data_IF_539487420478
#
_entry.id   IF_539487420478
#
_cell.length_a   1.000
_cell.length_b   1.000
_cell.length_c   1.000
_cell.angle_alpha   90.00
_cell.angle_beta   90.00
_cell.angle_gamma   90.00
#
_symmetry.space_group_name_H-M   'P 1'
#
loop_
_entity.id
_entity.type
_entity.pdbx_description
1 polymer ?
#
# COMPACT_ATOMS: atom_id res chain seq x y z
N UNK A 1 -12.34 -8.15 -13.95
CA UNK A 1 -11.84 -9.15 -13.29
C UNK A 1 -12.56 -9.20 -11.73
N UNK A 2 -13.57 -9.87 -11.12
CA UNK A 2 -14.01 -10.09 -9.99
C UNK A 2 -13.43 -9.89 -8.90
N UNK A 3 -13.42 -8.86 -8.02
CA UNK A 3 -12.61 -8.93 -6.79
C UNK A 3 -12.41 -10.55 -5.99
N UNK A 4 -12.90 -11.51 -6.04
CA UNK A 4 -13.53 -12.43 -5.51
C UNK A 4 -12.07 -13.23 -6.75
N UNK A 5 -12.16 -13.55 -7.84
CA UNK A 5 -11.12 -14.02 -8.51
C UNK A 5 -10.05 -13.93 -7.97
N UNK A 6 -9.60 -12.39 -7.88
CA UNK A 6 -8.15 -12.19 -7.58
C UNK A 6 -7.40 -12.65 -6.46
N UNK A 7 -8.74 -12.66 -5.85
CA UNK A 7 -8.16 -12.89 -3.87
C UNK A 7 -8.19 -14.44 -3.87
N UNK A 8 -8.61 -15.47 -4.80
CA UNK A 8 -8.91 -16.89 -4.86
C UNK A 8 -7.30 -17.00 -5.28
N UNK A 9 -7.10 -16.70 -6.39
CA UNK A 9 -5.59 -16.50 -7.11
C UNK A 9 -4.86 -16.38 -6.40
N UNK A 10 -4.91 -15.06 -5.30
CA UNK A 10 -3.62 -14.84 -4.36
C UNK A 10 -3.36 -15.77 -3.60
N UNK A 11 -4.43 -16.23 -2.79
CA UNK A 11 -4.08 -17.58 -2.05
C UNK A 11 -4.20 -19.20 -2.29
N UNK A 12 -4.52 -19.47 -3.78
CA UNK A 12 -3.60 -20.20 -4.38
C UNK A 12 -2.63 -20.42 -4.59
N UNK A 13 -1.74 -19.12 -5.03
CA UNK A 13 -0.60 -19.01 -4.83
C UNK A 13 0.28 -18.76 -3.75
N UNK A 14 -0.31 -18.41 -2.54
CA UNK A 14 0.70 -18.41 -1.13
C UNK A 14 0.17 -19.77 -1.11
N UNK A 15 -0.13 -20.60 -1.06
CA UNK A 15 -0.26 -21.74 -0.58
C UNK A 15 0.42 -22.69 -1.31
N UNK A 16 0.21 -22.57 -2.94
CA UNK A 16 1.06 -23.38 -4.01
C UNK A 16 2.62 -23.01 -3.65
N UNK A 17 2.48 -21.84 -3.22
CA UNK A 17 4.14 -21.30 -3.26
C UNK A 17 4.68 -22.01 -2.07
N UNK A 18 4.39 -22.19 -0.56
CA UNK A 18 4.43 -22.85 0.60
C UNK A 18 4.70 -23.87 0.46
N UNK A 19 3.71 -24.79 -0.22
CA UNK A 19 4.05 -26.18 -0.49
C UNK A 19 5.16 -26.66 -1.14
N UNK A 20 5.13 -25.73 -2.31
CA UNK A 20 6.16 -26.07 -3.35
C UNK A 20 7.70 -26.08 -2.53
N UNK A 21 7.42 -25.18 -1.13
CA UNK A 21 8.90 -24.82 -0.33
C UNK A 21 9.22 -26.36 0.62
N UNK A 22 8.31 -26.48 0.94
CA UNK A 22 8.09 -27.94 1.90
C UNK A 22 8.62 -29.10 1.24
N UNK A 23 8.40 -29.22 -0.35
CA UNK A 23 8.45 -30.53 -1.30
C UNK A 23 10.11 -30.62 -1.72
N UNK A 24 10.53 -29.44 -1.38
CA UNK A 24 12.19 -29.27 -2.07
C UNK A 24 13.18 -29.72 -0.66
N UNK A 25 12.61 -30.50 -0.12
CA UNK A 25 13.44 -31.05 1.32
C UNK A 25 13.73 -29.99 1.91
N UNK A 26 13.06 -28.84 2.43
CA UNK A 26 12.94 -27.76 3.63
C UNK A 26 12.20 -28.26 4.78
N UNK A 27 13.04 -28.72 6.08
CA UNK A 27 12.56 -29.23 7.49
C UNK A 27 12.11 -28.03 7.95
N UNK A 28 11.00 -27.42 8.34
CA UNK A 28 10.98 -26.53 9.05
C UNK A 28 11.20 -26.39 10.53
N UNK A 29 11.40 -27.62 11.50
CA UNK A 29 11.52 -27.89 12.14
C UNK A 29 13.48 -27.36 13.00
N UNK A 30 13.89 -27.79 11.72
CA UNK A 30 15.59 -27.67 12.07
C UNK A 30 15.51 -25.87 11.81
N UNK A 31 14.73 -25.20 11.31
CA UNK A 31 15.25 -23.59 10.92
C UNK A 31 14.71 -22.76 12.19
N UNK A 32 15.67 -21.81 12.68
CA UNK A 32 15.14 -20.71 13.52
C UNK A 32 13.97 -19.88 13.00
N UNK A 33 13.03 -19.32 13.88
CA UNK A 33 12.24 -18.89 13.94
C UNK A 33 11.88 -17.39 12.58
N UNK A 34 13.17 -17.16 12.73
CA UNK A 34 13.66 -15.89 12.12
C UNK A 34 14.14 -16.07 10.50
N UNK A 35 14.49 -17.11 10.24
CA UNK A 35 14.83 -17.85 9.00
C UNK A 35 13.81 -17.85 8.17
N UNK A 36 12.42 -18.60 9.57
CA UNK A 36 11.57 -18.87 8.32
C UNK A 36 10.46 -17.72 8.67
N UNK A 37 10.31 -16.78 9.36
CA UNK A 37 9.89 -15.55 9.01
C UNK A 37 10.50 -15.12 7.64
N UNK A 38 11.69 -15.10 7.35
CA UNK A 38 12.42 -14.01 6.15
C UNK A 38 12.06 -14.96 5.16
N UNK A 39 11.75 -15.89 4.91
CA UNK A 39 11.68 -17.04 3.49
C UNK A 39 10.31 -16.61 3.31
N UNK A 40 8.96 -16.62 4.39
CA UNK A 40 7.91 -16.22 4.49
C UNK A 40 7.64 -14.79 3.55
N UNK A 41 8.49 -14.06 4.19
CA UNK A 41 8.21 -12.63 4.18
C UNK A 41 8.67 -12.37 2.27
N UNK A 42 9.81 -12.95 2.29
CA UNK A 42 10.66 -12.36 1.25
C UNK A 42 10.47 -13.64 -0.19
N UNK A 43 9.64 -14.91 -0.24
CA UNK A 43 9.26 -15.71 -1.74
C UNK A 43 7.51 -15.72 -1.33
N UNK A 44 6.92 -16.27 -0.06
CA UNK A 44 5.73 -16.49 0.00
C UNK A 44 4.94 -15.27 -0.36
N UNK A 45 4.73 -14.32 0.49
CA UNK A 45 3.92 -13.24 0.43
C UNK A 45 4.59 -12.54 -1.11
N UNK A 46 5.52 -12.23 -1.89
CA UNK A 46 5.58 -11.35 -2.80
C UNK A 46 4.97 -12.07 -3.98
N UNK A 47 5.33 -13.29 -3.74
CA UNK A 47 4.42 -14.17 -4.92
C UNK A 47 2.75 -14.22 -4.57
N UNK A 48 2.16 -14.00 -3.90
CA UNK A 48 1.18 -14.07 -3.47
C UNK A 48 0.01 -12.57 -3.47
N UNK A 49 1.03 -11.65 -3.02
CA UNK A 49 0.32 -10.48 -3.11
C UNK A 49 0.93 -9.33 -4.60
N UNK A 50 2.18 -10.46 -5.47
CA UNK A 50 1.86 -9.37 -6.61
C UNK A 50 0.91 -8.80 -7.43
N UNK A 51 0.89 -7.24 -7.27
CA UNK A 51 0.10 -6.38 -8.03
C UNK A 51 -0.98 -6.34 -6.71
N UNK A 52 -0.93 -6.47 -5.68
CA UNK A 52 -1.93 -5.94 -4.57
C UNK A 52 -1.98 -4.31 -4.20
N UNK A 53 -1.31 -3.34 -4.66
CA UNK A 53 -1.29 -1.95 -4.86
C UNK A 53 -2.14 -1.54 -6.36
N UNK A 54 -2.72 -2.54 -6.47
CA UNK A 54 -3.52 -1.95 -7.25
C UNK A 54 -4.68 -2.32 -7.25
N UNK A 55 -5.28 -3.43 -6.81
CA UNK A 55 -6.24 -4.35 -6.38
C UNK A 55 -7.09 -3.28 -5.37
N UNK A 56 -8.33 -2.87 -6.43
CA UNK A 56 -9.94 -1.77 -5.32
C UNK A 56 -10.71 -2.64 -5.34
N UNK A 57 -11.57 -2.08 -4.57
CA UNK A 57 -12.83 -2.46 -4.44
C UNK A 57 -13.32 -3.67 -4.12
N UNK A 58 -12.23 -4.71 -3.57
CA UNK A 58 -12.16 -5.86 -2.55
C UNK A 58 -13.49 -5.58 -1.75
N UNK A 59 -14.21 -7.04 -1.21
CA UNK A 59 -15.02 -6.58 0.23
C UNK A 59 -14.05 -6.92 1.26
N UNK A 60 -14.59 -7.16 2.00
CA UNK A 60 -14.78 -7.38 3.48
C UNK A 60 -14.27 -8.86 3.50
N UNK A 61 -15.33 -9.56 2.95
CA UNK A 61 -14.85 -11.58 2.86
C UNK A 61 -13.78 -11.53 2.11
N UNK A 62 -13.87 -10.93 0.85
CA UNK A 62 -12.63 -11.19 0.18
C UNK A 62 -11.46 -11.37 1.13
N UNK A 63 -10.97 -10.08 1.90
CA UNK A 63 -9.87 -10.09 2.66
C UNK A 63 -9.69 -11.19 3.87
N UNK A 64 -10.98 -11.68 4.29
CA UNK A 64 -11.35 -12.47 5.38
C UNK A 64 -11.02 -13.61 4.87
N UNK A 65 -11.39 -14.40 3.79
CA UNK A 65 -10.90 -15.75 2.84
C UNK A 65 -9.35 -16.01 2.55
N UNK A 66 -9.08 -14.28 2.43
CA UNK A 66 -7.38 -14.06 2.00
C UNK A 66 -6.46 -14.27 3.52
N UNK A 67 -6.84 -13.94 4.25
CA UNK A 67 -6.61 -13.74 5.96
C UNK A 67 -6.50 -15.08 6.32
N UNK A 68 -7.61 -15.76 6.21
CA UNK A 68 -7.46 -17.55 6.61
C UNK A 68 -6.64 -18.45 6.11
N UNK A 69 -6.38 -18.14 4.25
CA UNK A 69 -4.95 -18.91 3.76
C UNK A 69 -3.73 -18.20 4.25
N UNK A 70 -3.65 -17.22 4.47
CA UNK A 70 -1.91 -16.44 5.80
C UNK A 70 -2.32 -17.06 6.25
N UNK A 71 -3.07 -17.25 7.25
CA UNK A 71 -3.34 -17.66 9.08
C UNK A 71 -2.88 -19.41 8.61
N UNK A 72 -3.36 -20.00 7.74
CA UNK A 72 -3.59 -21.86 7.58
C UNK A 72 -1.51 -21.81 6.55
N UNK A 73 -1.37 -21.24 6.26
CA UNK A 73 0.11 -21.25 5.63
C UNK A 73 1.27 -20.96 6.80
N UNK A 74 1.16 -20.08 7.25
CA UNK A 74 1.63 -19.52 8.64
C UNK A 74 1.90 -20.70 9.51
N UNK A 75 0.69 -21.34 9.99
CA UNK A 75 0.55 -22.76 10.88
C UNK A 75 0.81 -23.94 10.49
N UNK A 76 0.81 -24.03 9.06
CA UNK A 76 1.47 -25.05 8.80
C UNK A 76 3.37 -24.67 8.16
N UNK A 77 3.76 -23.53 8.21
CA UNK A 77 5.07 -23.23 8.04
C UNK A 77 5.57 -23.67 9.74
N UNK A 78 4.61 -23.57 10.82
CA UNK A 78 5.40 -23.48 12.06
C UNK A 78 5.15 -24.99 12.34
N UNK A 79 4.45 -25.78 11.91
CA UNK A 79 4.17 -27.38 12.21
C UNK A 79 3.17 -26.89 13.60
N UNK A 80 2.41 -26.29 13.61
CA UNK A 80 1.60 -26.20 14.87
C UNK A 80 0.30 -26.61 14.64
N UNK A 81 -0.56 -27.05 15.03
CA UNK A 81 -2.08 -27.36 14.88
C UNK A 81 -2.72 -26.69 14.75
N UNK A 82 -3.90 -27.04 14.05
CA UNK A 82 -5.15 -26.11 13.05
C UNK A 82 -5.75 -25.82 14.13
N UNK A 83 -5.76 -26.44 15.04
CA UNK A 83 -6.64 -25.70 16.29
C UNK A 83 -5.67 -24.61 17.35
N UNK A 84 -4.46 -24.25 16.74
CA UNK A 84 -3.39 -23.37 17.62
C UNK A 84 -4.11 -21.65 17.52
N UNK A 85 -4.21 -20.82 18.64
CA UNK A 85 -4.69 -19.67 18.45
C UNK A 85 -3.62 -19.41 17.28
N UNK A 86 -4.51 -18.55 16.26
CA UNK A 86 -3.41 -17.50 15.22
C UNK A 86 -2.99 -16.37 15.54
N UNK A 87 -3.15 -15.86 16.34
CA UNK A 87 -2.65 -14.41 17.01
C UNK A 87 -1.28 -15.11 17.09
N UNK A 88 -1.10 -16.27 18.26
CA UNK A 88 -0.18 -16.89 18.66
C UNK A 88 0.87 -16.92 17.53
N UNK A 89 0.72 -17.76 16.31
CA UNK A 89 1.41 -18.01 15.43
C UNK A 89 1.86 -16.82 14.30
N UNK A 90 1.10 -15.67 14.21
CA UNK A 90 1.72 -14.51 14.08
C UNK A 90 2.39 -13.90 14.79
N UNK A 91 2.11 -13.81 16.04
CA UNK A 91 3.24 -13.12 16.70
C UNK A 91 4.80 -14.00 16.92
N UNK A 92 4.27 -15.12 17.22
CA UNK A 92 6.04 -15.89 16.87
C UNK A 92 6.91 -15.47 16.27
N UNK A 93 5.93 -15.39 14.46
CA UNK A 93 6.68 -15.04 13.60
C UNK A 93 7.28 -13.55 13.55
N UNK A 94 6.54 -12.59 14.25
CA UNK A 94 6.52 -10.76 13.72
C UNK A 94 6.13 -10.68 12.58
N UNK A 95 4.94 -11.65 11.97
CA UNK A 95 4.26 -11.40 10.90
C UNK A 95 3.26 -10.50 10.79
N UNK A 96 2.82 -9.25 9.77
CA UNK A 96 1.27 -8.60 10.23
C UNK A 96 0.31 -9.50 9.49
N UNK A 97 -0.91 -8.54 9.98
CA UNK A 97 -2.01 -9.43 8.96
C UNK A 97 -2.11 -9.04 7.72
N UNK A 98 -2.92 -10.10 6.51
CA UNK A 98 -2.64 -9.77 5.24
C UNK A 98 -3.43 -8.32 5.06
N UNK A 99 -4.16 -7.57 5.70
CA UNK A 99 -5.01 -6.49 5.30
C UNK A 99 -3.78 -5.21 6.02
N UNK A 100 -3.22 -5.60 6.74
CA UNK A 100 -1.91 -4.75 6.69
C UNK A 100 -0.94 -4.40 5.70
N UNK A 101 -0.64 -5.68 5.68
CA UNK A 101 0.83 -6.21 4.60
C UNK A 101 0.26 -4.98 3.21
N UNK A 102 -1.16 -5.39 2.65
CA UNK A 102 -1.64 -5.18 1.29
C UNK A 102 -1.82 -3.27 2.05
N UNK A 103 -2.26 -2.79 3.05
CA UNK A 103 -1.97 -1.47 2.87
C UNK A 103 -0.85 -0.84 3.17
N UNK A 104 0.13 -1.12 3.45
CA UNK A 104 1.70 -1.46 3.56
C UNK A 104 2.14 -0.87 2.07
N UNK A 105 1.79 -1.77 1.33
CA UNK A 105 2.41 -2.51 -0.20
C UNK A 105 1.57 -1.31 -0.90
N UNK A 106 0.26 -0.77 -0.76
CA UNK A 106 -0.18 0.36 -1.03
C UNK A 106 0.51 1.66 -0.68
N UNK A 107 0.46 2.06 0.30
CA UNK A 107 1.22 3.33 0.87
C UNK A 107 2.40 3.09 0.18
N UNK A 108 3.51 2.27 0.43
CA UNK A 108 4.72 2.13 -0.52
C UNK A 108 4.75 2.51 -1.80
N UNK A 109 3.82 1.76 -2.43
CA UNK A 109 3.41 2.03 -4.22
C UNK A 109 2.94 3.71 -4.43
N UNK A 110 1.91 4.41 -3.61
CA UNK A 110 2.13 5.66 -3.36
C UNK A 110 2.92 6.61 -2.87
N UNK A 111 3.77 6.21 -2.30
CA UNK A 111 5.17 7.15 -1.98
C UNK A 111 5.80 6.75 -3.33
N UNK A 112 6.29 5.96 -4.20
CA UNK A 112 6.77 5.71 -5.17
C UNK A 112 6.02 6.53 -6.36
N UNK A 113 4.92 6.41 -6.89
CA UNK A 113 4.65 7.19 -7.47
C UNK A 113 4.58 8.64 -7.28
N UNK A 114 4.70 9.35 -6.14
CA UNK A 114 5.29 10.89 -5.63
C UNK A 114 6.68 10.75 -5.94
N UNK A 115 7.17 9.97 -5.33
CA UNK A 115 8.69 10.25 -6.24
C UNK A 115 9.24 10.03 -7.03
N UNK A 116 8.38 9.28 -8.44
CA UNK A 116 8.42 9.13 -9.76
C UNK A 116 8.50 10.65 -10.19
N UNK A 117 9.74 10.65 -11.34
CA UNK A 117 10.35 11.84 -12.28
C UNK A 117 8.84 11.84 -13.02
N UNK A 118 8.72 13.29 -13.38
CA UNK A 118 7.13 13.72 -13.78
C UNK A 118 7.68 13.49 -15.82
N UNK A 119 8.77 12.59 -16.37
CA UNK A 119 9.15 12.25 -17.69
C UNK A 119 8.31 11.11 -17.93
N UNK A 120 8.11 10.20 -16.72
CA UNK A 120 7.03 8.79 -16.81
C UNK A 120 5.86 9.19 -17.04
N UNK A 121 5.00 8.60 -18.11
CA UNK A 121 3.63 8.96 -18.14
C UNK A 121 2.89 8.20 -17.10
N UNK A 122 3.23 7.36 -16.05
CA UNK A 122 2.56 6.66 -14.95
C UNK A 122 2.60 8.15 -13.61
N UNK A 123 3.50 8.85 -13.67
CA UNK A 123 3.48 10.64 -12.77
C UNK A 123 2.10 11.35 -13.29
N UNK A 124 2.53 11.15 -14.65
CA UNK A 124 1.39 12.16 -15.25
C UNK A 124 -0.28 12.13 -15.57
N UNK A 125 -0.55 10.27 -15.52
CA UNK A 125 -1.81 10.09 -14.98
C UNK A 125 -1.79 10.22 -13.95
N UNK A 126 -1.27 9.71 -12.77
CA UNK A 126 -1.47 9.87 -11.21
C UNK A 126 -1.52 10.76 -11.28
N UNK A 127 -0.84 12.30 -11.43
CA UNK A 127 -1.08 13.66 -11.08
C UNK A 127 -2.43 13.75 -11.51
N UNK A 128 -2.84 13.79 -12.82
CA UNK A 128 -3.93 14.09 -13.43
C UNK A 128 -4.83 13.33 -12.32
N UNK A 129 -5.22 12.12 -12.53
CA UNK A 129 -6.24 11.62 -11.39
C UNK A 129 -6.41 11.81 -10.50
N UNK A 130 -5.35 12.29 -9.31
CA UNK A 130 -5.00 12.81 -7.90
C UNK A 130 -6.17 14.31 -8.12
N UNK A 131 -5.64 14.99 -8.82
CA UNK A 131 -6.00 16.61 -9.04
C UNK A 131 -7.45 16.55 -9.41
N UNK A 132 -8.20 15.62 -10.33
CA UNK A 132 -9.34 15.69 -10.62
C UNK A 132 -9.78 15.06 -9.55
N UNK A 133 -9.69 14.12 -8.22
CA UNK A 133 -9.92 13.61 -7.32
C UNK A 133 -10.15 14.52 -6.44
N UNK A 134 -8.84 15.42 -6.20
CA UNK A 134 -9.18 16.87 -5.01
C UNK A 134 -10.51 17.83 -5.80
N UNK A 135 -10.41 18.39 -6.92
CA UNK A 135 -11.50 18.91 -7.30
C UNK A 135 -12.88 18.48 -7.53
N UNK A 136 -13.12 17.53 -6.93
CA UNK A 136 -14.19 16.79 -6.32
C UNK A 136 -14.98 16.22 -8.02
N UNK A 137 -14.84 15.88 -8.92
CA UNK A 137 -15.03 15.07 -9.74
C UNK A 137 -15.17 14.08 -9.64
N UNK A 138 -16.85 14.34 -9.65
CA UNK A 138 -17.81 12.63 -9.01
C UNK A 138 -17.18 11.42 -9.43
N UNK A 139 -17.03 10.00 -9.00
CA UNK A 139 -17.30 8.61 -9.15
C UNK A 139 -16.05 8.15 -9.51
N UNK A 140 -14.98 8.63 -9.48
CA UNK A 140 -13.24 8.32 -9.51
C UNK A 140 -13.13 6.73 -8.02
N UNK A 141 -14.21 5.89 -8.25
CA UNK A 141 -13.73 4.60 -7.54
C UNK A 141 -12.11 4.17 -7.81
N UNK A 142 -11.48 3.36 -7.26
CA UNK A 142 -10.43 2.82 -7.88
C UNK A 142 -9.36 3.42 -6.85
N UNK A 143 -7.85 3.24 -7.73
CA UNK A 143 -6.81 3.59 -6.89
C UNK A 143 -6.71 4.42 -5.48
N UNK A 144 -6.74 6.05 -6.15
CA UNK A 144 -7.07 7.04 -5.70
C UNK A 144 -7.96 7.19 -4.67
N UNK A 145 -8.95 7.09 -4.13
CA UNK A 145 -9.92 6.41 -3.60
C UNK A 145 -10.06 5.49 -2.54
N UNK A 146 -9.15 4.56 -2.50
CA UNK A 146 -8.18 3.71 -1.57
C UNK A 146 -6.94 4.32 -1.00
N UNK A 147 -6.02 4.71 -1.89
CA UNK A 147 -5.12 5.79 -1.35
C UNK A 147 -5.87 6.98 -0.16
N UNK A 148 -6.82 7.51 -0.53
CA UNK A 148 -7.40 8.68 0.19
C UNK A 148 -7.94 8.01 1.68
N UNK A 149 -8.29 6.74 1.67
CA UNK A 149 -9.07 5.86 2.82
C UNK A 149 -7.93 5.53 3.46
N UNK A 150 -6.61 5.11 3.01
CA UNK A 150 -5.67 4.75 3.75
C UNK A 150 -4.63 5.25 4.40
N UNK A 151 -4.65 7.03 3.61
CA UNK A 151 -3.99 7.92 4.31
C UNK A 151 -5.05 8.58 5.36
N UNK A 152 -6.26 8.06 5.34
CA UNK A 152 -6.97 8.81 6.48
C UNK A 152 -6.98 7.46 8.05
N UNK A 153 -7.09 6.08 7.18
CA UNK A 153 -6.70 5.05 8.38
C UNK A 153 -5.95 5.33 9.03
N UNK A 154 -4.37 5.72 8.64
CA UNK A 154 -2.98 5.35 8.94
C UNK A 154 -2.63 7.47 9.87
N UNK A 155 -3.98 8.19 9.62
CA UNK A 155 -3.29 9.86 9.94
C UNK A 155 -2.37 10.11 9.26
N UNK A 156 -1.63 9.79 7.80
CA UNK A 156 -0.91 10.39 7.08
C UNK A 156 -1.34 11.43 6.25
N UNK A 157 -2.78 11.58 5.91
CA UNK A 157 -3.42 13.31 5.39
C UNK A 157 -2.06 14.04 5.33
N UNK A 158 -1.46 14.45 6.24
CA UNK A 158 -0.40 15.94 6.16
C UNK A 158 0.84 15.58 5.03
N UNK A 159 1.03 13.91 5.32
CA UNK A 159 1.80 13.97 3.57
C UNK A 159 1.14 14.29 2.69
N UNK A 160 0.64 14.02 2.55
CA UNK A 160 -0.08 14.28 1.28
C UNK A 160 -0.45 15.82 1.31
N UNK A 161 -0.64 16.32 1.66
CA UNK A 161 -1.05 17.98 1.93
C UNK A 161 0.19 18.57 1.41
N UNK A 162 1.48 18.31 2.54
CA UNK A 162 2.80 18.76 1.85
C UNK A 162 3.46 18.53 0.93
N UNK A 163 2.86 17.16 0.08
CA UNK A 163 3.30 16.91 -1.15
C UNK A 163 2.62 17.79 -2.16
N UNK A 164 1.29 17.95 -2.08
CA UNK A 164 0.00 18.89 -3.12
C UNK A 164 0.76 20.20 -2.99
N UNK A 165 1.37 21.06 -1.83
CA UNK A 165 1.57 22.32 -1.99
C UNK A 165 2.89 22.47 -2.27
N UNK A 166 4.07 21.89 -1.99
CA UNK A 166 5.82 21.50 -2.29
C UNK A 166 5.83 20.99 -3.78
N UNK A 167 5.32 19.79 -4.15
CA UNK A 167 5.06 18.80 -5.10
C UNK A 167 6.22 17.72 -4.89
N UNK A 168 7.00 17.48 -3.31
CA UNK A 168 7.95 16.75 -2.67
C UNK A 168 6.83 15.72 -1.78
N UNK A 169 7.80 14.72 -1.86
CA UNK A 169 7.70 13.75 -0.92
C UNK A 169 8.13 13.54 -0.05
N UNK A 170 7.92 13.01 1.16
CA UNK A 170 9.32 13.08 2.00
C UNK A 170 10.22 11.82 1.44
N UNK A 171 11.51 11.68 1.64
CA UNK A 171 12.43 10.13 1.53
C UNK A 171 11.90 9.14 2.78
N UNK A 172 12.45 8.07 2.36
CA UNK A 172 12.58 7.48 3.15
C UNK A 172 13.64 7.19 4.20
N UNK A 173 13.26 7.55 5.57
CA UNK A 173 14.06 7.20 6.44
C UNK A 173 14.41 5.56 6.68
N UNK A 174 15.57 5.07 6.52
CA UNK A 174 15.64 3.52 6.02
C UNK A 174 15.55 2.51 7.43
N UNK A 175 14.42 2.67 7.64
CA UNK A 175 14.49 1.51 8.53
C UNK A 175 14.08 0.13 8.38
N UNK A 176 14.70 -0.71 8.34
CA UNK A 176 14.53 -1.92 8.07
C UNK A 176 13.17 -2.38 9.11
N UNK A 177 12.13 -2.75 8.29
CA UNK A 177 10.64 -2.83 9.28
C UNK A 177 9.37 -2.60 8.41
N UNK A 178 8.07 -3.45 8.14
CA UNK A 178 7.37 -2.93 7.09
C UNK A 178 6.30 -2.15 8.33
N UNK A 179 6.53 -2.64 9.91
CA UNK A 179 5.59 -1.40 10.61
C UNK A 179 6.67 -0.04 10.80
N UNK A 180 8.00 0.15 10.59
CA UNK A 180 8.73 1.27 10.73
C UNK A 180 8.14 2.46 9.57
N UNK A 181 7.96 2.03 8.64
CA UNK A 181 7.63 3.22 7.83
C UNK A 181 6.53 3.42 7.64
N UNK A 182 5.17 3.06 8.53
CA UNK A 182 4.15 3.98 8.94
C UNK A 182 4.15 4.78 9.80
N UNK A 183 4.74 4.35 10.71
CA UNK A 183 5.43 5.30 12.48
C UNK A 183 6.53 6.27 11.52
N UNK A 184 7.42 5.87 10.94
CA UNK A 184 8.27 6.53 10.27
C UNK A 184 7.59 8.18 9.64
N UNK A 185 6.24 7.87 9.39
CA UNK A 185 5.38 9.46 8.47
C UNK A 185 4.71 9.66 9.28
N UNK A 186 4.63 9.11 10.76
CA UNK A 186 4.07 9.70 11.84
C UNK A 186 5.18 10.91 12.71
N UNK A 187 6.18 10.57 12.88
CA UNK A 187 7.56 11.20 14.09
C UNK A 187 7.31 12.33 13.28
N UNK A 188 6.95 12.97 11.73
CA UNK A 188 6.93 14.30 11.69
C UNK A 188 5.69 15.31 11.90
N UNK A 189 4.78 14.63 13.00
CA UNK A 189 3.46 15.69 13.22
C UNK A 189 3.92 16.48 14.31
N UNK A 190 5.30 16.29 15.12
CA UNK A 190 5.43 17.20 16.37
C UNK A 190 6.16 18.52 15.13
N UNK A 191 6.26 18.80 14.20
CA UNK A 191 7.20 20.09 13.42
C UNK A 191 6.16 20.70 13.02
N UNK A 192 5.06 20.12 12.21
CA UNK A 192 3.90 21.60 11.81
C UNK A 192 2.59 21.29 12.45
N UNK A 193 2.49 21.65 13.61
CA UNK A 193 1.33 22.35 14.59
C UNK A 193 1.54 23.80 13.84
N UNK A 194 1.17 24.26 12.90
CA UNK A 194 1.19 25.46 12.37
C UNK A 194 0.12 25.56 11.28
N UNK A 195 -1.10 26.55 11.11
CA UNK A 195 -1.83 27.06 10.26
C UNK A 195 -2.95 25.61 9.60
N UNK A 196 -4.23 25.38 10.23
CA UNK A 196 -5.36 25.25 9.81
C UNK A 196 -5.97 27.22 8.87
N UNK A 197 -5.78 27.04 7.77
CA UNK A 197 -7.10 28.02 6.95
C UNK A 197 -6.81 27.75 5.55
N UNK A 198 -7.80 27.90 4.92
CA UNK A 198 -8.29 28.18 3.25
C UNK A 198 -8.59 26.86 2.25
N UNK A 199 -9.96 26.65 2.70
CA UNK A 199 -10.40 26.20 1.63
C UNK A 199 -10.38 26.83 0.07
N UNK A 200 -10.23 27.82 0.08
CA UNK A 200 -9.50 29.04 -0.97
C UNK A 200 -8.34 29.33 -1.72
N UNK A 201 -7.63 28.57 -1.08
CA UNK A 201 -5.94 28.34 -1.50
C UNK A 201 -5.66 27.00 -2.02
N UNK A 202 -6.77 25.86 -2.08
CA UNK A 202 -6.62 24.72 -2.57
C UNK A 202 -6.07 24.69 -4.39
N UNK A 203 -7.23 25.38 -4.89
CA UNK A 203 -7.44 25.20 -6.11
C UNK A 203 -6.23 26.40 -6.93
N UNK A 204 -5.58 26.93 -6.17
CA UNK A 204 -3.89 27.95 -6.65
C UNK A 204 -3.03 26.60 -6.55
N UNK A 205 -2.54 26.24 -5.13
CA UNK A 205 -2.22 25.05 -4.89
C UNK A 205 -1.55 24.08 -5.98
N UNK A 206 -3.14 23.37 -6.11
CA UNK A 206 -3.37 22.70 -7.22
C UNK A 206 -2.94 23.53 -9.11
N UNK A 207 -2.93 24.59 -9.36
CA UNK A 207 -2.59 24.77 -10.56
C UNK A 207 -1.07 25.25 -10.38
N UNK A 208 -0.70 25.45 -9.03
CA UNK A 208 1.08 25.58 -8.60
C UNK A 208 1.15 24.57 -8.77
N UNK A 209 0.96 22.97 -8.16
CA UNK A 209 1.45 21.68 -8.41
C UNK A 209 1.54 21.36 -10.14
N UNK A 210 0.55 21.75 -10.93
CA UNK A 210 0.70 21.26 -12.38
C UNK A 210 1.18 22.45 -13.18
N UNK A 211 1.41 23.57 -12.52
CA UNK A 211 2.77 24.33 -13.12
C UNK A 211 3.67 24.30 -13.08
N UNK A 212 4.32 23.69 -11.86
CA UNK A 212 5.39 23.29 -11.49
C UNK A 212 6.13 21.94 -12.05
N UNK A 213 4.77 21.25 -12.23
CA UNK A 213 5.52 19.75 -12.28
C UNK A 213 5.16 19.30 -14.04
N UNK A 214 4.69 20.75 -15.09
CA UNK A 214 4.94 20.71 -16.46
C UNK A 214 5.05 21.77 -16.87
N UNK A 215 6.35 22.40 -17.76
CA UNK A 215 5.85 23.57 -18.58
C UNK A 215 4.73 23.34 -20.03
N UNK A 216 4.91 21.99 -20.17
CA UNK A 216 3.80 21.77 -21.66
C UNK A 216 2.80 21.89 -21.98
N UNK A 217 1.66 22.56 -22.38
CA UNK A 217 0.86 22.93 -23.21
C UNK A 217 -0.72 21.27 -23.05
N UNK A 218 -0.28 20.56 -22.44
CA UNK A 218 -0.83 19.43 -22.67
C UNK A 218 -2.28 19.49 -21.97
N UNK A 219 -2.47 20.29 -20.66
CA UNK A 219 -3.55 20.18 -19.49
C UNK A 219 -4.05 21.55 -19.93
N UNK A 220 -3.22 22.51 -20.14
CA UNK A 220 -4.09 23.53 -20.20
C UNK A 220 -5.17 23.65 -20.72
N UNK A 221 -5.44 22.90 -22.74
CA UNK A 221 -6.55 22.53 -23.14
C UNK A 221 -7.95 21.89 -22.85
N UNK A 222 -7.48 20.82 -21.87
CA UNK A 222 -8.72 20.87 -20.97
C UNK A 222 -9.53 20.76 -20.02
N UNK A 223 -8.36 21.83 -18.74
CA UNK A 223 -8.97 22.75 -17.58
C UNK A 223 -9.94 23.95 -18.24
N UNK A 224 -9.38 24.72 -19.56
CA UNK A 224 -10.27 25.43 -20.44
C UNK A 224 -11.97 25.14 -20.58
N UNK A 225 -12.00 23.75 -20.46
CA UNK A 225 -13.13 23.34 -21.66
C UNK A 225 -14.45 22.57 -20.29
N UNK A 226 -14.04 23.16 -19.08
CA UNK A 226 -15.14 22.75 -17.85
C UNK A 226 -15.62 24.44 -17.33
#
# INVERSE_FOLDING_TARGET
MSSGALMCEASSKMIGTLNSILHCGFNPVELTPITLRKIYVNVVLPKALYGSPLWCNYSNSDIIQLEVSHRRCVKQFLHVGRNTNTDVALSYLNIDSVEELIDFEKLEYFGQLCRLSVRFLAKKVFIHRLVRYCLGCVNMQGLISDIYRLLQKYSLMPALETYLESGVFPERCHGNGHSKTVLEWQTDKDAHKMQIKLHASRTQSYLKLIDRLQPSSFLRLHLHSL
#
